data_IF_825548058908
#
_entry.id   IF_825548058908
#
_cell.length_a   1.000
_cell.length_b   1.000
_cell.length_c   1.000
_cell.angle_alpha   90.00
_cell.angle_beta   90.00
_cell.angle_gamma   90.00
#
_symmetry.space_group_name_H-M   'P 1'
#
loop_
_entity.id
_entity.type
_entity.pdbx_description
1 polymer ?
#
# COMPACT_ATOMS: atom_id res chain seq x y z
N UNK A 1 8.25 26.59 8.88
CA UNK A 1 8.83 25.38 7.78
C UNK A 1 7.78 24.73 7.29
N UNK A 2 7.26 24.38 6.01
CA UNK A 2 6.63 23.37 5.76
C UNK A 2 6.53 22.03 6.09
N UNK A 3 5.95 21.45 7.25
CA UNK A 3 6.18 19.56 6.97
C UNK A 3 6.27 18.87 6.16
N UNK A 4 7.43 17.90 6.00
CA UNK A 4 7.47 16.87 4.77
C UNK A 4 6.35 16.01 5.61
N UNK A 5 5.81 15.62 4.46
CA UNK A 5 5.09 14.41 4.31
C UNK A 5 5.33 13.16 3.82
N UNK A 6 5.44 12.03 4.12
CA UNK A 6 6.17 10.94 3.85
C UNK A 6 5.08 9.92 2.90
N UNK A 7 5.49 8.83 2.38
CA UNK A 7 4.48 8.04 1.79
C UNK A 7 4.70 7.06 2.28
N UNK A 8 3.90 6.04 2.48
CA UNK A 8 4.12 4.20 2.58
C UNK A 8 3.66 3.58 1.92
N UNK A 9 4.04 2.81 1.07
CA UNK A 9 3.38 2.01 0.18
C UNK A 9 3.24 1.02 0.88
N UNK A 10 1.74 0.29 0.88
CA UNK A 10 1.12 -0.99 2.09
C UNK A 10 0.89 -2.01 0.99
N UNK A 11 1.31 -3.60 0.84
CA UNK A 11 0.33 -4.30 0.85
C UNK A 11 -0.36 -5.03 1.92
N UNK A 12 -1.83 -5.55 1.63
CA UNK A 12 -2.22 -6.32 2.26
C UNK A 12 -2.78 -7.05 2.00
N UNK A 13 -2.91 -8.39 2.47
CA UNK A 13 -3.15 -9.66 2.11
C UNK A 13 -4.70 -10.50 2.72
N UNK A 14 -5.83 -10.47 2.17
CA UNK A 14 -6.91 -10.56 2.57
C UNK A 14 -7.71 -11.94 2.19
N UNK A 15 -7.64 -13.54 2.90
CA UNK A 15 -8.37 -14.36 2.57
C UNK A 15 -7.76 -15.28 1.25
N UNK A 16 -5.94 -14.74 1.25
CA UNK A 16 -5.20 -15.55 0.74
C UNK A 16 -5.13 -14.44 -1.07
N UNK A 17 -5.53 -13.50 -0.89
CA UNK A 17 -5.65 -12.34 -2.11
C UNK A 17 -4.60 -10.77 -1.61
N UNK A 18 -4.30 -10.40 -2.06
CA UNK A 18 -3.37 -9.16 -2.58
C UNK A 18 -3.97 -7.67 -2.91
N UNK A 19 -4.32 -6.71 -2.21
CA UNK A 19 -3.91 -5.46 -3.03
C UNK A 19 -2.97 -4.54 -1.92
N UNK A 20 -2.83 -3.87 -2.41
CA UNK A 20 -1.89 -2.32 -2.28
C UNK A 20 -2.28 -0.91 -2.22
N UNK A 21 -1.93 0.03 -1.65
CA UNK A 21 -2.25 1.24 -1.43
C UNK A 21 -1.37 2.17 -1.00
N UNK A 22 -1.30 3.41 -1.04
CA UNK A 22 -0.09 4.78 -0.56
C UNK A 22 -0.96 4.92 0.83
N UNK A 23 -0.08 5.08 1.97
CA UNK A 23 -0.53 5.50 2.99
C UNK A 23 -0.16 7.19 3.02
N UNK A 24 -0.36 8.26 3.41
CA UNK A 24 0.60 10.01 3.86
C UNK A 24 0.83 9.45 5.20
N UNK A 25 1.64 9.84 5.42
CA UNK A 25 2.40 10.02 6.83
C UNK A 25 3.14 11.54 7.34
N UNK A 26 3.10 11.48 8.58
CA UNK A 26 3.69 13.02 8.93
C UNK A 26 4.65 12.59 9.85
N UNK A 27 6.05 13.19 10.12
CA UNK A 27 7.28 13.12 11.38
C UNK A 27 5.96 13.22 12.68
N UNK A 28 4.82 13.42 13.06
CA UNK A 28 3.97 13.45 14.21
C UNK A 28 3.20 12.36 14.28
N UNK A 29 3.21 11.71 13.02
CA UNK A 29 1.86 10.20 13.07
C UNK A 29 3.14 8.88 14.04
N UNK A 30 2.53 8.24 14.73
CA UNK A 30 2.73 7.18 15.23
C UNK A 30 2.96 5.84 13.87
N UNK A 31 4.38 5.57 13.96
CA UNK A 31 4.19 4.36 12.69
C UNK A 31 3.26 3.03 13.01
N UNK A 32 3.80 2.87 14.18
CA UNK A 32 3.49 1.64 14.90
C UNK A 32 1.58 1.35 14.61
N UNK A 33 0.89 2.33 14.93
CA UNK A 33 -0.66 2.94 15.06
C UNK A 33 -0.81 3.01 13.90
N UNK A 34 -0.51 4.02 12.42
CA UNK A 34 -0.69 3.97 11.62
C UNK A 34 -0.95 2.09 10.47
N UNK A 35 0.27 1.43 11.21
CA UNK A 35 0.95 0.21 10.50
C UNK A 35 -0.13 -0.75 10.99
N UNK A 36 -1.41 -0.56 12.08
CA UNK A 36 -2.08 -1.28 12.55
C UNK A 36 -2.94 -1.58 11.67
N UNK A 37 -2.61 -2.04 10.45
CA UNK A 37 -3.37 -2.81 9.95
C UNK A 37 -3.79 -4.17 9.38
N UNK A 38 -4.72 -4.79 9.60
CA UNK A 38 -4.96 -6.11 9.68
C UNK A 38 -4.29 -7.00 8.57
N UNK A 39 -3.69 -7.66 8.26
CA UNK A 39 -3.25 -8.55 6.82
C UNK A 39 -2.03 -7.86 6.41
N UNK A 40 -1.55 -6.86 7.18
CA UNK A 40 -0.76 -6.00 6.21
C UNK A 40 0.94 -6.99 5.95
N UNK A 41 1.26 -7.16 4.86
CA UNK A 41 2.30 -7.84 4.90
C UNK A 41 3.65 -7.45 4.38
N UNK A 42 3.45 -6.48 3.56
CA UNK A 42 4.64 -5.19 3.75
C UNK A 42 4.06 -3.77 3.57
N UNK A 43 5.23 -3.02 3.69
CA UNK A 43 5.44 -1.59 3.90
C UNK A 43 6.85 -0.80 3.62
N UNK A 44 6.34 -0.21 2.49
CA UNK A 44 7.97 0.23 2.25
C UNK A 44 7.82 1.98 2.14
N UNK A 45 8.46 2.77 3.17
CA UNK A 45 8.64 4.13 2.97
C UNK A 45 9.12 4.78 1.64
N UNK A 46 8.50 5.77 0.98
CA UNK A 46 8.67 5.98 -0.08
C UNK A 46 9.35 7.73 0.08
N UNK A 47 10.13 8.07 -1.00
CA UNK A 47 10.54 9.81 -1.19
C UNK A 47 9.42 10.71 -1.50
N UNK A 48 8.10 10.06 -2.28
CA UNK A 48 7.59 11.26 -2.58
C UNK A 48 6.34 10.04 -2.77
N UNK A 49 5.36 11.11 -2.97
CA UNK A 49 3.97 10.46 -3.85
C UNK A 49 3.80 9.77 -5.03
N UNK A 50 4.81 9.95 -5.89
CA UNK A 50 4.90 9.38 -7.12
C UNK A 50 5.30 8.33 -6.88
N UNK A 51 6.12 8.14 -6.05
CA UNK A 51 7.37 6.84 -5.97
C UNK A 51 6.19 5.72 -5.03
N UNK A 52 5.66 6.28 -4.26
CA UNK A 52 5.00 5.31 -3.43
C UNK A 52 3.69 5.15 -4.32
N UNK A 53 3.06 5.85 -5.68
CA UNK A 53 2.05 5.34 -6.44
C UNK A 53 2.50 4.53 -7.32
N UNK A 54 3.69 4.35 -7.82
CA UNK A 54 4.48 3.66 -8.87
C UNK A 54 4.84 2.71 -8.26
N UNK A 55 5.01 2.61 -6.90
CA UNK A 55 5.30 1.17 -6.17
C UNK A 55 4.06 0.33 -6.03
N UNK A 56 2.64 0.87 -5.29
CA UNK A 56 1.76 0.15 -5.31
C UNK A 56 0.98 -0.54 -6.43
N UNK A 57 1.35 0.18 -7.92
CA UNK A 57 0.87 0.58 -9.23
C UNK A 57 1.61 -1.48 -9.56
N UNK A 58 3.06 -1.16 -9.75
CA UNK A 58 3.48 -2.66 -10.01
C UNK A 58 3.27 -3.74 -8.90
N UNK A 59 3.04 -3.87 -8.08
CA UNK A 59 2.83 -4.70 -6.74
C UNK A 59 1.27 -5.06 -7.46
N UNK A 60 0.06 -3.79 -7.32
CA UNK A 60 -1.15 -4.40 -7.79
C UNK A 60 -1.26 -4.81 -9.52
N UNK A 61 -0.73 -4.42 -10.24
CA UNK A 61 -0.36 -5.21 -11.27
C UNK A 61 0.24 -6.75 -11.68
N UNK A 62 1.42 -6.98 -10.23
CA UNK A 62 1.60 -7.87 -10.68
C UNK A 62 0.52 -9.39 -9.70
N UNK A 63 0.24 -8.52 -8.64
CA UNK A 63 -1.33 -9.25 -8.25
C UNK A 63 -1.94 -9.77 -9.41
N UNK A 64 -2.51 -8.70 -9.98
CA UNK A 64 -3.41 -8.93 -11.12
C UNK A 64 -3.01 -10.26 -12.15
N UNK A 65 -1.56 -10.01 -12.65
CA UNK A 65 -0.99 -11.01 -13.39
C UNK A 65 -1.04 -11.99 -12.72
N UNK A 66 -0.66 -12.59 -11.37
CA UNK A 66 -0.69 -13.90 -11.33
C UNK A 66 -2.18 -14.18 -10.08
N UNK A 67 -2.95 -13.68 -10.28
CA UNK A 67 -4.41 -14.01 -10.38
C UNK A 67 -4.95 -13.76 -8.82
N UNK A 68 -3.50 -13.27 -7.93
CA UNK A 68 -3.88 -13.06 -6.63
C UNK A 68 -4.64 -11.75 -6.11
N UNK A 69 -5.13 -10.74 -6.91
CA UNK A 69 -5.40 -9.13 -6.92
C UNK A 69 -6.87 -9.67 -6.52
N UNK A 70 -7.25 -8.78 -5.02
CA UNK A 70 -8.21 -9.01 -4.13
C UNK A 70 -9.59 -8.15 -4.70
N UNK A 71 -9.38 -7.25 -6.01
CA UNK A 71 -10.78 -6.73 -6.46
C UNK A 71 -10.98 -7.11 -7.93
N UNK A 72 -10.38 -7.97 -7.99
CA UNK A 72 -11.22 -8.73 -9.50
C UNK A 72 -11.92 -10.24 -9.71
N UNK A 73 -12.71 -10.71 -10.32
CA UNK A 73 -13.93 -9.99 -11.32
C UNK A 73 -14.77 -9.76 -11.23
N UNK A 74 -15.58 -8.92 -10.74
CA UNK A 74 -17.08 -9.09 -10.81
C UNK A 74 -17.76 -9.51 -11.69
N UNK A 75 -17.60 -10.69 -11.65
CA UNK A 75 -18.48 -11.39 -13.24
C UNK A 75 -20.36 -10.84 -13.00
N UNK A 76 -20.60 -9.80 -13.31
CA UNK A 76 -22.20 -9.34 -13.55
C UNK A 76 -22.78 -10.37 -14.48
#
# INVERSE_FOLDING_TARGET
MKKKNSYIAVQVTENGKNYSYAIKVSESDNLLSKLAIKGIAAANLCGSRKEAEEVVTAWNECFKSNGSYMFGEVFC
#
